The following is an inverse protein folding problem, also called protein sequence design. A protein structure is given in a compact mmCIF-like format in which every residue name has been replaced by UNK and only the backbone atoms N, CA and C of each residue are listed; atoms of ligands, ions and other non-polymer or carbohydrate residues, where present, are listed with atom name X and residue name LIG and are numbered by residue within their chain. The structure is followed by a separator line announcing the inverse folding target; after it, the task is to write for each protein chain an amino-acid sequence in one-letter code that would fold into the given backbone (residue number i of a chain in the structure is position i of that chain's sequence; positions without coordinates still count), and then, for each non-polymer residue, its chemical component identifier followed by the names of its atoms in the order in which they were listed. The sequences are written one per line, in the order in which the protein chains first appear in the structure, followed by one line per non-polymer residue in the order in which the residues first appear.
data_IF_091511660207
#
_entry.id   IF_091511660207
#
_cell.length_a   1.000
_cell.length_b   1.000
_cell.length_c   1.000
_cell.angle_alpha   90.00
_cell.angle_beta   90.00
_cell.angle_gamma   90.00
#
_symmetry.space_group_name_H-M   'P 1'
#
loop_
_entity.id
_entity.type
_entity.pdbx_description
1 polymer ?
#
# COMPACT_ATOMS: atom_id res chain seq x y z
N UNK A 1 34.58 29.94 -5.42
CA UNK A 1 33.44 29.13 -4.19
C UNK A 1 32.45 29.49 -4.20
N UNK A 2 31.65 28.55 -4.99
CA UNK A 2 29.92 29.13 -4.98
C UNK A 2 29.11 27.71 -3.30
N UNK A 3 28.08 28.58 -3.42
CA UNK A 3 27.22 28.26 -2.15
C UNK A 3 25.80 27.61 -2.84
N UNK A 4 25.48 26.50 -2.39
CA UNK A 4 24.39 25.92 -3.20
C UNK A 4 23.77 25.25 -1.24
N UNK A 5 22.01 24.97 -1.70
CA UNK A 5 20.76 24.82 -0.82
C UNK A 5 20.24 23.86 -1.34
N UNK A 6 20.49 22.49 -1.24
CA UNK A 6 19.82 21.08 -1.64
C UNK A 6 18.53 21.03 -0.57
N UNK A 7 17.32 21.25 -0.47
CA UNK A 7 16.38 20.31 0.02
C UNK A 7 15.71 19.59 -0.26
N UNK A 8 15.69 18.34 0.83
CA UNK A 8 15.27 17.02 0.50
C UNK A 8 13.57 17.10 0.85
N UNK A 9 13.16 16.84 -0.22
CA UNK A 9 11.56 17.37 -0.27
C UNK A 9 10.84 15.79 -0.92
N UNK A 10 9.68 15.41 0.16
CA UNK A 10 9.54 14.14 -0.04
C UNK A 10 10.40 13.17 0.49
N UNK A 11 11.11 12.86 1.36
CA UNK A 11 11.68 12.13 1.98
C UNK A 11 12.11 12.42 3.75
N UNK A 12 12.02 11.26 4.30
CA UNK A 12 12.94 11.48 5.80
C UNK A 12 14.21 11.90 5.84
N UNK A 13 14.35 13.13 5.89
CA UNK A 13 15.90 13.48 6.28
C UNK A 13 16.68 12.22 7.57
N UNK A 14 15.59 11.93 8.02
CA UNK A 14 16.24 10.83 9.28
C UNK A 14 16.95 9.46 8.59
N UNK A 15 16.12 9.52 7.74
CA UNK A 15 16.43 8.43 6.61
C UNK A 15 17.70 8.40 5.50
N UNK A 16 17.80 9.66 4.98
CA UNK A 16 19.01 10.25 3.88
C UNK A 16 19.71 10.27 5.06
N UNK A 17 20.09 10.98 6.32
CA UNK A 17 21.01 11.10 6.95
C UNK A 17 21.21 9.74 7.43
N UNK A 18 21.10 9.42 8.24
CA UNK A 18 20.92 7.88 8.84
C UNK A 18 21.11 7.91 10.19
N UNK A 19 21.65 6.83 11.03
CA UNK A 19 21.10 6.74 12.21
C UNK A 19 22.40 8.19 13.01
N UNK A 20 22.19 8.50 13.66
CA UNK A 20 23.40 9.43 14.32
C UNK A 20 24.38 10.19 13.64
N UNK A 21 23.61 10.50 11.49
CA UNK A 21 24.13 11.43 10.79
C UNK A 21 25.11 10.43 10.21
N UNK A 22 25.11 9.14 10.23
CA UNK A 22 26.22 8.30 9.35
C UNK A 22 26.43 8.16 7.87
N UNK A 23 25.04 8.34 7.59
CA UNK A 23 25.55 8.61 5.98
C UNK A 23 25.98 10.09 5.27
N UNK A 24 25.46 10.87 6.39
CA UNK A 24 25.84 12.38 6.20
C UNK A 24 27.39 12.32 6.36
N UNK A 25 27.81 11.93 7.73
CA UNK A 25 29.25 11.64 7.37
C UNK A 25 30.41 10.92 6.24
N UNK A 26 29.90 9.90 5.98
CA UNK A 26 30.01 9.34 4.85
C UNK A 26 30.01 10.46 3.25
N UNK A 27 29.28 11.13 3.39
CA UNK A 27 28.97 11.55 1.78
C UNK A 27 30.08 12.75 2.39
N UNK A 28 30.22 13.59 3.64
CA UNK A 28 31.37 14.50 3.76
C UNK A 28 33.00 13.62 3.53
N UNK A 29 32.91 12.03 3.82
CA UNK A 29 34.38 11.97 3.60
C UNK A 29 34.64 11.62 1.96
N UNK A 30 33.24 11.35 0.98
CA UNK A 30 33.70 11.25 0.01
C UNK A 30 33.98 12.41 -1.09
N UNK A 31 33.94 13.56 0.04
CA UNK A 31 33.59 14.86 -1.10
C UNK A 31 34.54 15.61 0.11
N UNK A 32 35.65 15.14 0.01
CA UNK A 32 36.61 16.15 1.35
C UNK A 32 36.65 17.82 0.96
N UNK A 33 36.76 17.99 -0.53
CA UNK A 33 36.96 19.37 -0.79
C UNK A 33 35.58 20.71 -0.74
N UNK A 34 34.93 19.58 -0.23
CA UNK A 34 33.65 20.65 0.11
C UNK A 34 33.71 20.62 1.26
N UNK A 35 32.79 22.15 1.74
CA UNK A 35 31.76 21.53 3.13
C UNK A 35 30.62 21.31 3.21
N UNK A 36 30.36 20.21 3.68
CA UNK A 36 28.81 20.13 3.80
C UNK A 36 28.45 20.42 5.18
N UNK A 37 26.74 21.00 5.13
CA UNK A 37 26.60 21.20 6.61
C UNK A 37 24.73 20.83 6.38
N UNK A 38 24.67 19.67 6.91
CA UNK A 38 23.04 20.02 6.88
C UNK A 38 21.55 19.87 8.58
N UNK A 39 21.29 20.81 8.05
CA UNK A 39 19.78 21.09 9.13
C UNK A 39 18.60 20.78 8.68
N UNK A 40 18.06 20.22 9.33
CA UNK A 40 16.48 19.82 8.89
C UNK A 40 16.42 18.83 8.01
N UNK A 41 15.85 19.69 7.32
CA UNK A 41 15.81 19.04 5.52
C UNK A 41 16.70 19.87 4.24
N UNK A 42 17.50 20.54 4.78
CA UNK A 42 18.01 21.08 3.89
C UNK A 42 20.08 21.19 3.96
N UNK A 43 20.40 20.84 2.79
CA UNK A 43 21.66 20.39 2.66
C UNK A 43 22.27 21.86 1.94
N UNK A 44 23.59 22.33 3.11
CA UNK A 44 24.43 23.57 2.53
C UNK A 44 25.71 23.15 2.01
N UNK A 45 25.95 23.43 1.16
CA UNK A 45 27.24 22.76 0.58
C UNK A 45 28.46 24.06 -0.22
N UNK A 46 29.26 24.10 0.40
CA UNK A 46 30.00 25.02 -0.19
C UNK A 46 31.29 24.82 -1.06
N UNK A 47 31.92 25.00 -2.23
CA UNK A 47 33.30 24.39 -2.77
C UNK A 47 33.43 24.94 -4.17
N UNK A 48 33.99 24.12 -5.03
CA UNK A 48 34.40 24.45 -6.01
C UNK A 48 33.34 23.84 -6.92
N UNK A 49 33.13 24.92 -8.13
CA UNK A 49 31.95 24.73 -9.28
C UNK A 49 31.77 22.61 -9.80
N UNK A 50 33.32 22.28 -10.48
CA UNK A 50 33.28 21.24 -10.61
C UNK A 50 32.76 19.50 -9.48
N UNK A 51 33.22 20.25 -8.22
CA UNK A 51 32.97 19.58 -7.04
C UNK A 51 31.07 19.47 -7.16
N UNK A 52 31.06 20.55 -7.02
CA UNK A 52 29.38 20.79 -6.59
C UNK A 52 28.73 20.34 -7.99
N UNK A 53 29.12 20.53 -8.99
CA UNK A 53 28.10 19.47 -10.35
C UNK A 53 27.68 18.47 -9.53
N UNK A 54 28.90 17.55 -9.39
CA UNK A 54 29.05 16.11 -9.11
C UNK A 54 28.09 15.68 -7.71
N UNK A 55 28.51 16.30 -6.48
CA UNK A 55 27.45 16.22 -5.44
C UNK A 55 25.77 16.30 -5.75
N UNK A 56 25.56 17.30 -6.30
CA UNK A 56 24.12 17.65 -6.87
C UNK A 56 23.73 16.47 -7.45
N UNK A 57 24.06 16.05 -8.37
CA UNK A 57 23.47 14.87 -9.07
C UNK A 57 23.77 13.44 -8.26
N UNK A 58 24.67 13.39 -7.17
CA UNK A 58 24.75 12.38 -6.76
C UNK A 58 23.53 12.29 -5.14
N UNK A 59 23.33 13.49 -4.81
CA UNK A 59 22.66 13.86 -3.63
C UNK A 59 21.18 13.48 -4.56
N UNK A 60 20.89 14.31 -5.44
CA UNK A 60 19.58 13.82 -6.06
C UNK A 60 19.27 11.97 -6.54
N UNK A 61 20.22 11.90 -7.08
CA UNK A 61 19.64 10.65 -7.25
C UNK A 61 19.70 9.77 -5.88
N UNK A 62 20.57 9.82 -5.10
CA UNK A 62 19.84 9.40 -3.38
C UNK A 62 18.79 9.89 -2.84
N UNK A 63 18.70 10.65 -3.49
CA UNK A 63 16.87 11.18 -3.19
C UNK A 63 15.73 10.28 -3.36
N UNK A 64 16.42 10.35 -5.33
CA UNK A 64 15.02 9.47 -5.84
C UNK A 64 15.18 8.01 -5.38
N UNK A 65 16.60 7.55 -4.88
CA UNK A 65 17.17 6.07 -4.36
C UNK A 65 16.03 5.55 -2.86
N UNK A 66 16.04 7.19 -1.87
CA UNK A 66 15.07 7.01 -0.58
C UNK A 66 13.80 6.68 -1.23
N UNK A 67 13.49 8.01 -1.88
CA UNK A 67 11.99 8.18 -2.51
C UNK A 67 11.64 6.59 -3.33
N UNK A 68 12.16 5.70 -4.06
CA UNK A 68 11.72 4.80 -4.49
C UNK A 68 11.56 3.41 -3.53
N UNK A 69 12.44 3.46 -2.69
CA UNK A 69 13.16 2.42 -2.02
C UNK A 69 12.86 2.45 -0.67
N UNK A 70 12.36 3.55 0.07
CA UNK A 70 12.48 4.02 1.73
C UNK A 70 13.09 3.89 2.22
N UNK A 71 14.76 3.89 1.80
CA UNK A 71 16.23 3.33 2.52
C UNK A 71 16.87 3.49 1.45
N UNK A 72 18.18 3.45 1.92
CA UNK A 72 19.34 3.87 1.94
C UNK A 72 20.65 3.37 2.58
N UNK A 73 21.76 2.57 2.02
CA UNK A 73 22.75 1.90 2.98
C UNK A 73 23.71 2.51 2.61
N UNK A 74 24.95 2.33 3.19
CA UNK A 74 26.44 3.23 3.39
C UNK A 74 26.65 2.03 1.46
N UNK A 75 26.35 1.67 1.57
CA UNK A 75 26.82 0.43 0.37
C UNK A 75 25.92 0.93 -1.04
N UNK A 76 24.76 1.55 -0.75
CA UNK A 76 24.21 2.17 -1.64
C UNK A 76 24.28 3.52 -2.07
N UNK A 77 25.00 4.31 -0.75
CA UNK A 77 25.80 5.33 -1.23
C UNK A 77 26.97 5.35 -2.07
N UNK A 78 27.97 4.54 -1.80
CA UNK A 78 29.02 4.05 -2.45
C UNK A 78 29.15 3.57 -3.70
N UNK A 79 27.93 3.22 -4.10
CA UNK A 79 27.89 2.47 -5.55
C UNK A 79 27.01 3.81 -6.48
N UNK A 80 26.08 4.57 -6.10
CA UNK A 80 25.70 5.58 -6.29
C UNK A 80 26.95 6.64 -6.58
N UNK A 81 27.66 6.84 -5.95
CA UNK A 81 28.72 7.90 -6.01
C UNK A 81 29.68 7.33 -7.18
N UNK A 82 29.85 6.22 -7.64
CA UNK A 82 30.47 5.37 -8.41
C UNK A 82 30.15 5.32 -9.51
N UNK A 83 28.90 5.86 -9.86
CA UNK A 83 27.73 5.60 -10.78
C UNK A 83 27.53 3.82 -11.16
N UNK A 84 27.61 3.21 -10.14
CA UNK A 84 26.82 1.90 -10.03
C UNK A 84 25.44 1.71 -9.78
N UNK A 85 24.68 0.92 -10.41
CA UNK A 85 23.68 0.36 -9.60
C UNK A 85 23.27 -0.32 -8.54
N UNK A 86 22.86 0.25 -7.55
CA UNK A 86 22.73 -0.78 -6.31
C UNK A 86 21.79 -1.84 -6.33
N UNK A 87 22.07 -2.72 -5.36
CA UNK A 87 21.24 -3.87 -4.77
C UNK A 87 20.01 -3.83 -5.35
N UNK A 88 19.69 -2.78 -4.79
CA UNK A 88 18.05 -2.88 -5.00
C UNK A 88 17.64 -2.16 -6.31
N UNK A 89 18.51 -1.74 -7.19
CA UNK A 89 18.10 -1.68 -8.58
C UNK A 89 17.84 -3.03 -9.47
N UNK A 90 18.48 -4.07 -8.94
CA UNK A 90 18.62 -5.28 -9.39
C UNK A 90 17.28 -6.81 -8.76
N UNK A 91 16.62 -6.14 -7.96
CA UNK A 91 15.26 -6.54 -7.42
C UNK A 91 14.35 -6.50 -8.62
N UNK A 92 13.91 -7.56 -9.56
CA UNK A 92 12.77 -7.50 -10.60
C UNK A 92 11.28 -7.59 -9.58
N UNK A 93 10.13 -7.32 -10.43
CA UNK A 93 8.76 -7.36 -10.42
C UNK A 93 8.09 -6.83 -8.73
N UNK A 94 8.92 -5.58 -8.18
CA UNK A 94 8.81 -5.35 -7.42
C UNK A 94 7.72 -4.34 -7.39
N UNK A 95 6.80 -4.44 -6.68
CA UNK A 95 5.76 -3.09 -6.71
C UNK A 95 6.03 -1.73 -6.05
N UNK A 96 6.54 -1.90 -4.69
CA UNK A 96 6.65 -1.32 -3.99
C UNK A 96 7.90 -1.42 -2.97
N UNK A 97 8.52 -1.00 -2.53
CA UNK A 97 9.10 -0.82 -0.91
C UNK A 97 7.92 -0.67 -0.03
N UNK A 98 8.37 -1.77 1.71
CA UNK A 98 7.88 -0.95 2.57
C UNK A 98 8.95 0.45 3.19
N UNK A 99 8.40 0.48 4.85
CA UNK A 99 8.88 1.64 5.32
C UNK A 99 10.34 1.08 5.69
N UNK A 100 10.41 -0.54 5.81
CA UNK A 100 11.66 -1.09 6.18
C UNK A 100 12.71 -1.28 5.03
N UNK A 101 12.82 -1.34 4.09
CA UNK A 101 13.16 -1.54 2.66
C UNK A 101 12.99 -2.67 2.22
N UNK A 102 12.27 -3.42 2.52
CA UNK A 102 11.47 -4.83 1.78
C UNK A 102 11.02 -4.89 0.82
N UNK A 103 11.64 -5.17 -0.18
CA UNK A 103 10.62 -5.48 -1.68
C UNK A 103 8.99 -6.49 -1.38
N UNK A 104 7.52 -5.47 -1.95
CA UNK A 104 6.98 -5.81 -1.61
C UNK A 104 6.32 -6.36 -3.34
N UNK A 105 6.43 -7.87 -3.35
CA UNK A 105 5.95 -8.47 -4.59
C UNK A 105 4.94 -9.48 -4.39
N UNK A 106 4.17 -10.30 -5.59
CA UNK A 106 3.64 -11.08 -6.35
C UNK A 106 4.64 -12.56 -5.11
N UNK A 107 4.15 -13.54 -4.77
CA UNK A 107 4.91 -14.26 -4.10
C UNK A 107 3.96 -16.04 -4.42
N UNK A 108 3.16 -15.63 -5.42
CA UNK A 108 2.07 -16.55 -5.67
C UNK A 108 1.86 -16.42 -7.08
N UNK A 109 1.76 -17.87 -7.92
CA UNK A 109 0.91 -17.15 -9.36
C UNK A 109 -0.04 -16.74 -9.17
N UNK A 110 -1.71 -16.86 -8.66
CA UNK A 110 -2.75 -16.02 -8.17
C UNK A 110 -2.36 -14.51 -7.71
N UNK A 111 -1.42 -14.53 -7.15
CA UNK A 111 -0.68 -13.23 -6.65
C UNK A 111 -0.41 -12.17 -7.94
N UNK A 112 0.76 -13.31 -8.74
CA UNK A 112 0.85 -12.58 -9.91
C UNK A 112 -0.28 -12.14 -10.55
N UNK A 113 -1.13 -13.10 -10.79
CA UNK A 113 -2.67 -12.55 -12.21
C UNK A 113 -3.42 -11.73 -11.59
N UNK A 114 -3.11 -11.26 -9.86
CA UNK A 114 -3.88 -9.95 -9.12
C UNK A 114 -2.88 -9.06 -10.09
N UNK A 115 -2.13 -9.24 -10.28
CA UNK A 115 -0.64 -7.71 -10.75
C UNK A 115 -1.30 -7.93 -11.59
N UNK A 116 -1.10 -8.86 -12.57
CA UNK A 116 -1.01 -8.61 -14.02
C UNK A 116 -2.80 -8.46 -14.50
N UNK A 117 -3.52 -8.55 -13.60
CA UNK A 117 -5.26 -8.24 -14.38
C UNK A 117 -5.34 -6.61 -13.48
N UNK A 118 -4.71 -6.50 -12.89
CA UNK A 118 -4.72 -4.60 -12.52
C UNK A 118 -4.30 -3.79 -13.80
N UNK A 119 -3.02 -4.43 -14.27
CA UNK A 119 -2.91 -3.64 -15.89
C UNK A 119 -3.55 -3.63 -16.50
N UNK A 120 -4.29 -4.47 -16.58
CA UNK A 120 -5.20 -4.36 -18.15
C UNK A 120 -6.87 -4.86 -17.80
N UNK A 121 -6.71 -3.98 -16.35
CA UNK A 121 -8.44 -3.98 -16.86
C UNK A 121 -8.83 -3.05 -15.71
N UNK A 122 -9.93 -2.20 -15.38
CA UNK A 122 -9.99 -1.19 -14.80
C UNK A 122 -11.32 -1.98 -13.29
N UNK A 123 -11.61 -3.23 -13.58
CA UNK A 123 -12.33 -3.68 -12.26
C UNK A 123 -11.74 -5.00 -11.89
N UNK A 124 -11.26 -5.56 -10.94
CA UNK A 124 -10.23 -6.64 -10.49
C UNK A 124 -11.21 -6.97 -9.01
N UNK A 125 -11.97 -8.26 -9.21
CA UNK A 125 -12.10 -8.80 -8.13
C UNK A 125 -11.71 -10.02 -7.51
N UNK A 126 -10.47 -9.75 -6.10
CA UNK A 126 -9.64 -10.44 -5.94
C UNK A 126 -10.41 -11.65 -4.30
N UNK A 127 -10.47 -12.90 -4.94
CA UNK A 127 -11.99 -13.74 -3.94
C UNK A 127 -10.59 -14.82 -3.40
N UNK A 128 -10.82 -15.16 -1.80
CA UNK A 128 -10.38 -16.02 -1.50
C UNK A 128 -10.13 -16.16 0.16
N UNK A 129 -9.49 -17.05 0.57
CA UNK A 129 -9.40 -17.12 2.27
C UNK A 129 -8.48 -16.05 2.72
N UNK A 130 -8.88 -15.74 3.92
CA UNK A 130 -7.88 -14.72 4.79
C UNK A 130 -6.10 -15.65 5.00
N UNK A 131 -5.41 -14.49 4.61
CA UNK A 131 -4.50 -14.69 4.28
C UNK A 131 -3.80 -14.95 3.65
N UNK A 132 -4.28 -14.64 2.21
CA UNK A 132 -3.93 -14.94 1.13
C UNK A 132 -2.92 -13.52 0.82
N UNK A 133 -2.63 -12.43 1.11
CA UNK A 133 -2.40 -11.13 0.98
C UNK A 133 -3.16 -9.98 0.35
N UNK A 134 -5.07 -10.74 -0.33
CA UNK A 134 -5.62 -9.82 -1.07
C UNK A 134 -5.41 -7.80 -0.81
N UNK A 135 -5.66 -7.99 0.28
CA UNK A 135 -6.02 -6.53 0.82
C UNK A 135 -5.02 -5.68 0.42
N UNK A 136 -3.58 -6.36 1.39
CA UNK A 136 -2.22 -5.88 1.33
C UNK A 136 -1.56 -5.48 -0.31
N UNK A 137 -1.40 -7.02 -1.03
CA UNK A 137 -1.46 -6.47 -2.63
C UNK A 137 -2.06 -4.97 -3.16
N UNK A 138 -3.40 -5.30 -3.30
CA UNK A 138 -4.44 -4.52 -3.86
C UNK A 138 -4.32 -2.94 -3.52
N UNK A 139 -3.57 -2.73 -1.89
CA UNK A 139 -3.07 -1.55 -1.58
C UNK A 139 -1.75 -0.86 -1.98
N UNK A 140 -0.48 -2.34 -2.21
CA UNK A 140 1.13 -1.87 -2.56
C UNK A 140 0.48 -1.80 -4.09
N UNK A 141 -0.51 -1.81 -5.08
CA UNK A 141 -0.52 -1.69 -6.52
C UNK A 141 -1.11 -0.26 -6.56
N UNK A 142 -2.42 0.22 -5.61
CA UNK A 142 -2.71 1.32 -5.79
C UNK A 142 -1.37 2.46 -5.07
N UNK A 143 -0.90 2.02 -3.91
CA UNK A 143 0.72 3.06 -3.84
C UNK A 143 1.61 3.25 -5.00
N UNK A 144 1.55 2.36 -5.89
CA UNK A 144 2.34 1.88 -6.78
C UNK A 144 2.26 2.80 -7.91
N UNK A 145 0.64 2.82 -8.19
CA UNK A 145 0.38 4.10 -9.36
C UNK A 145 -0.11 5.26 -8.70
N UNK A 146 0.09 5.25 -7.78
CA UNK A 146 0.09 6.50 -6.98
C UNK A 146 1.80 7.19 -6.65
N UNK A 147 2.31 6.55 -7.13
CA UNK A 147 4.01 6.75 -6.96
C UNK A 147 4.25 6.98 -8.28
N UNK A 148 3.67 6.30 -9.48
CA UNK A 148 4.25 6.23 -10.55
C UNK A 148 3.18 7.68 -11.46
N UNK A 149 1.68 8.12 -10.75
CA UNK A 149 1.49 9.66 -11.07
C UNK A 149 0.37 8.85 -12.08
N UNK A 150 0.03 7.20 -11.88
CA UNK A 150 -0.95 6.84 -12.52
C UNK A 150 -2.33 7.24 -12.27
N UNK A 151 -1.71 7.15 -10.98
CA UNK A 151 -3.59 7.86 -10.10
C UNK A 151 -3.31 9.21 -9.42
N UNK A 152 -3.86 9.89 -9.23
CA UNK A 152 -4.17 11.33 -8.20
C UNK A 152 -4.36 10.97 -6.76
N UNK A 153 -5.41 9.76 -6.73
CA UNK A 153 -5.90 9.49 -5.72
C UNK A 153 -6.18 7.83 -5.12
N UNK A 154 -5.65 7.43 -3.70
CA UNK A 154 -6.32 5.87 -3.18
C UNK A 154 -7.24 6.17 -2.49
N UNK A 155 -8.24 5.37 -2.44
CA UNK A 155 -9.94 5.45 -2.02
C UNK A 155 -9.50 4.12 -1.54
N UNK A 156 -9.86 3.98 0.25
CA UNK A 156 -9.90 2.48 0.51
C UNK A 156 -11.44 2.97 1.11
N UNK A 157 -12.03 1.70 1.22
CA UNK A 157 -13.34 1.48 1.77
C UNK A 157 -13.51 -0.12 2.62
N UNK A 158 -13.90 -0.33 3.37
CA UNK A 158 -14.49 -1.02 3.77
C UNK A 158 -15.98 -1.49 4.63
N UNK A 159 -17.02 -2.61 4.85
CA UNK A 159 -18.44 -2.59 5.24
C UNK A 159 -18.23 -2.14 6.61
N UNK A 160 -18.75 -1.33 7.30
CA UNK A 160 -18.88 -1.42 8.45
C UNK A 160 -19.83 -2.76 8.86
N UNK A 161 -19.66 -4.16 9.10
CA UNK A 161 -20.10 -4.90 9.46
C UNK A 161 -20.30 -5.18 11.45
N UNK A 162 -20.97 -5.25 11.94
CA UNK A 162 -21.13 -5.62 13.52
C UNK A 162 -20.92 -6.97 13.91
N UNK A 163 -19.68 -7.24 13.81
CA UNK A 163 -19.38 -8.52 14.15
C UNK A 163 -19.94 -8.90 15.45
N UNK A 164 -21.24 -9.67 15.80
CA UNK A 164 -21.79 -9.73 17.03
C UNK A 164 -21.53 -8.57 18.50
N UNK A 165 -21.12 -7.74 18.34
CA UNK A 165 -21.05 -6.89 18.77
C UNK A 165 -22.11 -5.28 18.24
N UNK A 166 -23.21 -4.81 18.71
CA UNK A 166 -23.49 -3.55 17.95
C UNK A 166 -22.87 -2.69 17.94
N UNK A 167 -22.82 -1.73 16.77
CA UNK A 167 -22.12 -0.46 17.02
C UNK A 167 -22.49 0.82 18.06
N UNK A 168 -23.72 0.20 18.43
CA UNK A 168 -24.70 1.22 18.92
C UNK A 168 -24.40 1.53 20.53
N UNK A 169 -23.38 0.18 20.95
CA UNK A 169 -22.99 0.12 22.14
C UNK A 169 -21.32 0.58 22.57
N UNK A 170 -21.05 0.87 21.49
CA UNK A 170 -19.71 1.69 22.04
C UNK A 170 -19.49 2.42 22.15
N UNK A 171 -18.41 3.25 23.23
CA UNK A 171 -18.36 4.80 23.44
C UNK A 171 -17.99 5.55 22.51
N UNK A 172 -18.29 6.70 22.27
CA UNK A 172 -17.58 7.79 21.57
C UNK A 172 -18.26 8.00 20.14
N UNK A 173 -18.04 8.88 19.34
CA UNK A 173 -18.09 9.11 17.94
C UNK A 173 -18.83 8.53 17.09
N UNK A 174 -19.27 8.17 15.99
CA UNK A 174 -19.70 7.60 14.51
C UNK A 174 -17.92 6.83 14.45
N UNK A 175 -17.18 8.21 14.37
CA UNK A 175 -15.65 8.13 13.94
C UNK A 175 -15.32 6.85 14.64
N UNK A 176 -14.69 7.45 15.93
CA UNK A 176 -14.28 6.43 16.94
C UNK A 176 -14.84 5.04 17.19
N UNK A 177 -15.80 4.85 16.79
CA UNK A 177 -16.33 3.45 17.04
C UNK A 177 -16.63 2.24 14.91
N UNK A 178 -15.85 3.34 14.33
CA UNK A 178 -15.71 3.35 12.91
C UNK A 178 -14.21 2.37 13.08
N UNK A 179 -13.55 3.86 13.50
CA UNK A 179 -11.52 3.70 13.08
C UNK A 179 -11.09 2.07 13.12
N UNK A 180 -11.51 1.43 14.38
CA UNK A 180 -11.37 -0.07 14.56
C UNK A 180 -10.92 -1.01 13.13
N UNK A 181 -12.53 -0.87 12.55
CA UNK A 181 -12.47 -1.66 11.71
C UNK A 181 -11.71 -1.20 10.32
N UNK A 182 -11.25 0.02 10.52
CA UNK A 182 -10.90 0.31 9.22
C UNK A 182 -8.95 0.18 9.34
N UNK A 183 -8.80 -0.07 10.54
CA UNK A 183 -7.35 -0.57 11.05
C UNK A 183 -6.35 -1.16 10.60
N UNK A 184 -6.65 -2.45 10.04
CA UNK A 184 -6.16 -3.04 8.92
C UNK A 184 -5.46 -2.19 7.60
N UNK A 185 -6.53 -1.28 6.92
CA UNK A 185 -6.32 -0.78 6.02
C UNK A 185 -5.11 0.47 5.79
N UNK A 186 -5.21 1.26 7.97
CA UNK A 186 -4.08 1.96 8.15
C UNK A 186 -2.87 1.23 7.97
N UNK A 187 -2.52 -0.19 8.92
CA UNK A 187 -1.49 -0.82 8.83
C UNK A 187 -0.74 -1.31 7.79
N UNK A 188 -1.48 -1.48 6.57
CA UNK A 188 -0.93 -1.76 5.45
C UNK A 188 -0.36 -1.08 4.59
N UNK A 189 -1.06 0.85 4.99
CA UNK A 189 -0.84 1.71 4.35
C UNK A 189 0.85 1.70 5.00
N UNK A 190 0.79 1.90 6.23
CA UNK A 190 2.11 2.36 6.87
C UNK A 190 2.72 1.48 7.33
N UNK A 191 2.94 0.45 6.27
CA UNK A 191 4.21 -0.64 5.86
C UNK A 191 4.50 -0.10 4.93
N UNK A 192 4.11 0.81 4.16
CA UNK A 192 4.41 1.02 2.78
C UNK A 192 4.92 2.44 2.84
N UNK A 193 4.39 3.46 2.96
CA UNK A 193 4.57 4.96 3.34
C UNK A 193 4.59 5.23 4.59
N UNK A 194 6.21 5.93 4.71
CA UNK A 194 6.37 6.63 5.77
C UNK A 194 5.28 7.52 6.77
N UNK A 195 5.17 7.56 7.71
CA UNK A 195 4.45 8.38 8.58
C UNK A 195 3.72 9.20 8.45
N UNK A 196 4.96 10.28 8.73
CA UNK A 196 4.63 11.75 8.22
C UNK A 196 3.98 11.66 6.62
N UNK A 197 4.69 11.44 5.68
CA UNK A 197 4.17 11.92 4.53
C UNK A 197 2.66 11.20 4.44
N UNK A 198 2.56 9.76 4.80
CA UNK A 198 1.07 9.31 4.92
C UNK A 198 -0.03 10.29 5.78
N UNK A 199 0.27 11.04 6.57
CA UNK A 199 -0.58 12.08 7.44
C UNK A 199 -0.78 13.17 6.14
N UNK A 200 0.68 13.75 6.06
CA UNK A 200 -0.20 14.93 4.74
C UNK A 200 -1.02 14.25 3.47
N UNK A 201 -0.20 13.33 3.53
CA UNK A 201 -1.59 12.77 2.09
C UNK A 201 -2.33 12.49 2.32
N UNK A 202 -2.91 11.91 3.58
CA UNK A 202 -4.58 11.97 4.34
C UNK A 202 -5.08 13.45 4.34
N UNK A 203 -4.65 14.41 4.94
CA UNK A 203 -4.85 15.65 5.02
C UNK A 203 -4.98 16.46 3.78
N UNK A 204 -4.36 16.06 2.71
CA UNK A 204 -4.37 16.41 1.53
C UNK A 204 -5.67 15.86 0.61
N UNK A 205 -6.20 14.80 1.42
CA UNK A 205 -7.22 14.11 0.79
C UNK A 205 -6.55 13.35 -0.49
N UNK A 206 -5.59 13.04 -0.36
CA UNK A 206 -4.68 12.12 -2.11
C UNK A 206 -4.64 10.51 -1.28
N UNK A 207 -4.93 10.51 -0.25
CA UNK A 207 -5.21 8.76 0.51
C UNK A 207 -6.81 9.03 1.39
N UNK A 208 -7.57 8.74 0.96
CA UNK A 208 -8.88 8.41 1.61
C UNK A 208 -9.29 7.05 2.24
N UNK A 209 -9.59 7.12 3.45
CA UNK A 209 -10.12 6.05 3.86
C UNK A 209 -11.53 6.13 4.75
N UNK A 210 -12.59 5.53 4.52
CA UNK A 210 -13.62 5.87 4.83
C UNK A 210 -14.30 4.43 4.36
N UNK A 211 -16.03 4.15 5.44
CA UNK A 211 -16.92 3.29 5.25
C UNK A 211 -17.47 3.26 4.04
N UNK A 212 -18.34 2.24 3.61
CA UNK A 212 -18.63 2.16 2.58
C UNK A 212 -19.83 3.26 2.43
N UNK A 213 -20.77 2.80 3.35
CA UNK A 213 -22.08 4.22 3.43
C UNK A 213 -21.65 5.48 2.92
N UNK A 214 -20.05 6.31 3.50
CA UNK A 214 -19.79 7.29 3.15
C UNK A 214 -19.31 7.63 1.52
N UNK A 215 -19.54 6.38 0.47
CA UNK A 215 -19.18 6.44 -0.93
C UNK A 215 -20.94 6.69 -1.73
N UNK A 216 -21.80 6.91 -1.07
CA UNK A 216 -22.82 7.39 -1.46
C UNK A 216 -22.87 8.36 -2.10
N UNK A 217 -23.59 8.70 -3.56
CA UNK A 217 -23.44 10.19 -3.94
C UNK A 217 -22.14 10.52 -4.96
N UNK A 218 -21.40 9.91 -4.41
CA UNK A 218 -19.64 10.34 -4.70
C UNK A 218 -19.66 9.45 -6.60
N UNK A 219 -18.86 10.51 -7.30
CA UNK A 219 -17.64 9.83 -8.10
C UNK A 219 -16.67 9.96 -8.14
N UNK A 220 -16.01 8.53 -7.76
CA UNK A 220 -14.46 8.57 -7.93
C UNK A 220 -13.42 8.48 -9.54
N UNK A 221 -13.39 9.86 -9.48
CA UNK A 221 -12.30 9.86 -10.62
C UNK A 221 -10.94 9.73 -10.57
N UNK A 222 -9.83 9.50 -11.74
CA UNK A 222 -8.49 9.84 -11.04
C UNK A 222 -7.94 8.50 -10.19
N UNK A 223 -8.61 7.54 -9.31
CA UNK A 223 -8.33 6.95 -8.46
C UNK A 223 -7.98 5.79 -8.47
N UNK A 224 -6.94 4.91 -7.69
CA UNK A 224 -7.52 3.77 -6.98
C UNK A 224 -8.46 3.78 -5.70
N UNK A 225 -9.63 2.79 -5.92
CA UNK A 225 -10.39 2.49 -5.28
C UNK A 225 -10.49 1.11 -4.87
N UNK A 226 -10.55 0.73 -3.53
CA UNK A 226 -10.41 -0.81 -3.15
C UNK A 226 -11.83 -0.46 -1.95
N UNK A 227 -12.40 -2.01 -1.80
CA UNK A 227 -13.57 -2.30 -0.95
C UNK A 227 -12.93 -3.90 -0.94
N UNK A 228 -12.69 -3.61 0.77
CA UNK A 228 -11.91 -4.28 1.53
C UNK A 228 -13.24 -5.22 2.51
N UNK A 229 -13.37 -6.51 2.24
CA UNK A 229 -14.55 -7.29 3.17
C UNK A 229 -15.80 -7.34 2.21
N UNK A 230 -15.48 -7.29 0.86
CA UNK A 230 -16.91 -7.20 0.00
C UNK A 230 -17.72 -8.24 0.47
N UNK A 231 -17.43 -9.08 0.47
CA UNK A 231 -18.22 -10.17 1.34
C UNK A 231 -19.61 -10.20 2.39
N UNK A 232 -18.97 -8.55 3.10
CA UNK A 232 -20.19 -8.70 3.76
C UNK A 232 -20.38 -7.12 3.49
N UNK A 233 -21.27 -7.02 2.24
CA UNK A 233 -22.03 -5.88 1.77
C UNK A 233 -23.14 -7.12 0.79
N UNK A 234 -24.07 -6.34 1.21
CA UNK A 234 -25.36 -6.37 0.76
C UNK A 234 -25.43 -6.14 -0.86
N UNK A 235 -26.57 -6.84 -1.70
CA UNK A 235 -26.26 -7.00 -2.92
C UNK A 235 -26.88 -4.81 -3.16
N UNK A 236 -27.72 -4.89 -2.65
CA UNK A 236 -27.52 -2.86 -2.93
C UNK A 236 -26.36 -2.44 -2.42
N UNK A 237 -25.63 -2.26 -1.91
CA UNK A 237 -24.67 -1.52 -1.28
C UNK A 237 -23.39 -2.06 -2.34
N UNK A 238 -23.04 -3.02 -2.46
CA UNK A 238 -22.30 -3.20 -3.81
C UNK A 238 -22.42 -2.89 -4.61
N UNK A 239 -23.74 -2.78 -5.49
CA UNK A 239 -24.21 -2.38 -6.74
C UNK A 239 -23.83 -0.84 -6.40
N UNK A 240 -24.64 -0.38 -5.43
CA UNK A 240 -24.18 1.12 -5.28
C UNK A 240 -22.61 1.48 -5.28
N UNK A 241 -21.80 0.63 -4.88
CA UNK A 241 -20.23 1.13 -4.67
C UNK A 241 -19.80 1.02 -6.19
N UNK A 242 -20.20 -0.21 -7.14
CA UNK A 242 -19.48 -0.29 -8.03
C UNK A 242 -19.90 0.49 -9.21
N UNK A 243 -20.92 1.53 -8.86
CA UNK A 243 -21.50 2.15 -10.37
C UNK A 243 -20.80 3.86 -9.41
N UNK A 244 -20.06 3.47 -8.66
CA UNK A 244 -19.17 5.14 -8.21
C UNK A 244 -18.04 4.96 -8.87
N UNK A 245 -17.58 4.16 -9.85
CA UNK A 245 -16.73 4.71 -10.78
C UNK A 245 -16.52 5.54 -11.77
N UNK A 246 -15.61 6.36 -11.31
CA UNK A 246 -15.83 7.63 -12.67
C UNK A 246 -14.25 7.05 -13.61
N UNK A 247 -14.50 8.88 -14.19
CA UNK A 247 -13.17 8.17 -15.42
C UNK A 247 -11.89 8.34 -14.60
N UNK A 248 -10.99 7.46 -15.59
CA UNK A 248 -9.43 6.88 -15.34
C UNK A 248 -9.43 6.60 -13.83
N UNK A 249 -9.89 5.50 -13.12
CA UNK A 249 -10.07 5.02 -11.96
C UNK A 249 -10.18 3.30 -12.10
N UNK A 250 -9.33 2.54 -11.35
CA UNK A 250 -8.97 1.41 -11.37
C UNK A 250 -10.17 1.02 -9.73
N UNK A 251 -10.52 -0.36 -9.91
CA UNK A 251 -11.62 -0.59 -8.41
C UNK A 251 -10.96 -1.81 -8.26
N UNK A 252 -10.17 -2.23 -7.36
CA UNK A 252 -10.34 -3.40 -6.32
C UNK A 252 -11.25 -4.02 -5.50
N UNK A 253 -11.94 -5.51 -5.82
CA UNK A 253 -12.85 -5.33 -4.91
C UNK A 253 -12.25 -7.02 -3.84
N UNK A 254 -11.92 -6.64 -3.05
CA UNK A 254 -11.37 -7.55 -2.05
C UNK A 254 -12.66 -8.22 -1.21
N UNK A 255 -12.34 -9.49 -0.76
CA UNK A 255 -13.53 -10.43 0.12
C UNK A 255 -12.82 -11.73 -0.12
N UNK A 256 -14.02 -12.67 1.11
CA UNK A 256 -13.59 -13.65 1.34
C UNK A 256 -15.09 -14.76 1.72
N UNK A 257 -15.49 -15.60 0.40
CA UNK A 257 -16.66 -15.67 0.66
C UNK A 257 -17.43 -16.97 1.48
N UNK A 258 -15.95 -16.85 2.34
CA UNK A 258 -15.90 -18.33 3.96
C UNK A 258 -16.40 -17.65 5.32
N UNK A 259 -16.14 -16.15 4.96
CA UNK A 259 -16.18 -15.65 6.25
C UNK A 259 -17.24 -14.41 5.89
N UNK A 260 -18.49 -14.68 5.87
CA UNK A 260 -19.66 -13.59 5.84
C UNK A 260 -20.65 -13.50 7.08
N UNK A 261 -19.94 -12.10 7.62
CA UNK A 261 -20.61 -12.24 8.67
C UNK A 261 -21.95 -11.50 9.04
N UNK A 262 -22.58 -11.49 8.24
CA UNK A 262 -24.25 -10.85 7.02
C UNK A 262 -24.65 -11.39 8.18
N UNK A 263 -26.11 -10.62 9.15
CA UNK A 263 -27.06 -11.52 9.30
C UNK A 263 -27.90 -12.38 8.71
N UNK A 264 -28.33 -13.33 9.51
CA UNK A 264 -28.66 -14.59 8.19
C UNK A 264 -29.85 -14.43 7.37
N UNK A 265 -30.41 -13.44 7.33
CA UNK A 265 -31.70 -12.84 6.72
C UNK A 265 -31.04 -12.32 5.49
N UNK A 266 -29.80 -11.86 5.23
CA UNK A 266 -29.33 -11.12 4.09
C UNK A 266 -28.12 -11.80 3.21
N UNK A 267 -28.51 -11.77 1.86
CA UNK A 267 -27.37 -11.87 0.92
C UNK A 267 -25.84 -11.39 0.95
N UNK A 268 -24.76 -12.18 0.48
CA UNK A 268 -23.76 -11.51 0.15
C UNK A 268 -23.87 -11.06 -1.05
N UNK A 269 -23.46 -9.93 -1.20
CA UNK A 269 -23.61 -8.82 -2.19
C UNK A 269 -22.23 -9.38 -3.53
N UNK A 270 -21.10 -9.51 -2.82
CA UNK A 270 -19.95 -10.10 -3.04
C UNK A 270 -20.17 -11.38 -4.20
N UNK A 271 -20.98 -12.22 -3.57
CA UNK A 271 -21.38 -13.94 -4.58
C UNK A 271 -22.65 -13.43 -5.71
N UNK A 272 -23.14 -12.44 -5.60
CA UNK A 272 -24.05 -11.97 -6.72
C UNK A 272 -23.67 -11.24 -7.33
N UNK A 273 -22.38 -9.94 -6.97
CA UNK A 273 -21.60 -9.77 -7.99
C UNK A 273 -21.12 -10.40 -9.09
N UNK A 274 -20.27 -11.50 -8.18
CA UNK A 274 -19.38 -12.54 -9.29
C UNK A 274 -20.30 -13.04 -9.77
N UNK A 275 -21.74 -13.42 -9.87
CA UNK A 275 -21.95 -14.43 -10.62
C UNK A 275 -22.43 -13.19 -11.76
N UNK A 276 -23.02 -12.09 -11.37
CA UNK A 276 -23.22 -11.12 -12.94
C UNK A 276 -22.25 -10.42 -13.61
N UNK A 277 -21.61 -10.44 -12.78
CA UNK A 277 -20.35 -9.71 -13.72
C UNK A 277 -19.08 -10.88 -14.57
N UNK A 278 -19.14 -11.81 -14.27
CA UNK A 278 -18.36 -12.77 -15.02
C UNK A 278 -18.46 -12.93 -16.26
N UNK A 279 -17.22 -12.60 -17.20
CA UNK A 279 -17.01 -12.49 -18.22
C UNK A 279 -17.77 -11.14 -19.31
N UNK A 280 -17.89 -9.74 -18.52
CA UNK A 280 -17.86 -8.49 -18.88
C UNK A 280 -16.32 -7.93 -19.19
N UNK A 281 -16.29 -6.93 -20.19
CA UNK A 281 -15.19 -6.72 -20.35
C UNK A 281 -14.65 -5.65 -19.47
N UNK A 282 -13.21 -5.67 -19.24
CA UNK A 282 -12.57 -4.81 -18.36
C UNK A 282 -12.89 -5.61 -16.81
N UNK A 283 -13.29 -6.16 -16.35
CA UNK A 283 -13.58 -7.20 -15.25
C UNK A 283 -13.05 -8.54 -15.77
N UNK A 284 -11.94 -8.34 -14.38
CA UNK A 284 -11.45 -9.55 -13.99
C UNK A 284 -11.50 -10.41 -12.60
N UNK A 285 -11.54 -11.68 -12.41
CA UNK A 285 -11.90 -12.17 -10.92
C UNK A 285 -10.93 -13.20 -11.15
N UNK A 286 -9.85 -12.68 -9.97
CA UNK A 286 -8.98 -14.04 -9.62
C UNK A 286 -9.04 -14.64 -7.99
N UNK A 287 -9.22 -15.86 -8.15
CA UNK A 287 -9.50 -16.48 -6.81
C UNK A 287 -8.14 -17.14 -6.43
N UNK A 288 -7.81 -16.71 -5.20
CA UNK A 288 -6.83 -16.98 -4.64
C UNK A 288 -7.08 -18.16 -3.57
N UNK A 289 -6.00 -18.91 -3.82
CA UNK A 289 -6.80 -20.78 -2.83
C UNK A 289 -5.65 -20.47 -1.19
N UNK A 290 -5.34 -21.45 -0.91
CA UNK A 290 -5.00 -22.13 0.53
C UNK A 290 -3.71 -22.06 0.03
N UNK A 291 -2.88 -22.59 -1.29
CA UNK A 291 -1.61 -22.40 -1.55
C UNK A 291 -1.03 -20.75 -1.59
N UNK A 292 -1.64 -19.74 -1.56
CA UNK A 292 -1.16 -18.08 -1.40
C UNK A 292 -1.20 -17.79 -0.02
N UNK A 293 -1.61 -18.73 1.12
CA UNK A 293 -1.41 -18.40 2.44
C UNK A 293 -0.33 -18.24 3.29
N UNK A 294 0.14 -16.90 3.44
CA UNK A 294 1.55 -16.49 3.95
C UNK A 294 1.14 -16.19 6.04
N UNK A 295 1.73 -17.50 6.19
CA UNK A 295 1.08 -17.21 7.65
C UNK A 295 2.31 -18.36 8.60
N UNK A 296 2.41 -17.62 9.83
CA UNK A 296 3.40 -18.20 10.99
C UNK A 296 3.11 -20.08 10.77
N UNK A 297 4.11 -20.58 10.95
CA UNK A 297 3.78 -22.10 10.68
C UNK A 297 3.23 -22.63 12.03
N UNK A 298 2.87 -21.87 13.27
CA UNK A 298 2.04 -22.18 14.15
C UNK A 298 0.59 -21.76 14.36
N UNK A 299 0.26 -20.42 13.61
CA UNK A 299 -1.04 -19.77 13.02
C UNK A 299 -1.33 -21.13 11.81
N UNK A 300 -0.79 -21.72 11.54
CA UNK A 300 -1.75 -22.63 9.91
C UNK A 300 -1.74 -23.81 11.24
N UNK A 301 -0.83 -24.13 12.01
CA UNK A 301 -1.21 -25.84 13.00
C UNK A 301 -2.22 -25.36 13.80
N UNK A 302 -2.79 -23.99 14.26
CA UNK A 302 -4.10 -23.50 15.47
C UNK A 302 -4.86 -24.15 13.86
N UNK A 303 -5.11 -22.96 13.08
CA UNK A 303 -6.20 -23.16 12.29
C UNK A 303 -6.97 -24.71 11.65
N UNK A 304 -5.43 -25.79 11.63
CA UNK A 304 -6.26 -27.11 11.00
C UNK A 304 -6.44 -27.93 12.14
N UNK A 305 -5.95 -27.57 13.35
CA UNK A 305 -6.76 -28.37 14.50
C UNK A 305 -7.87 -28.04 14.80
N UNK A 306 -8.19 -26.62 14.86
CA UNK A 306 -10.00 -26.39 15.04
C UNK A 306 -11.13 -26.75 13.85
N UNK A 307 -10.43 -26.76 12.37
CA UNK A 307 -10.80 -27.17 11.28
C UNK A 307 -11.09 -28.68 11.18
N UNK A 308 -10.57 -29.62 12.04
CA UNK A 308 -10.12 -30.72 12.70
C UNK A 308 -11.28 -31.50 13.46
N UNK A 309 -10.82 -30.60 14.92
CA UNK A 309 -12.18 -30.32 15.66
C UNK A 309 -13.82 -30.52 15.25
N UNK A 310 -13.67 -29.15 14.38
CA UNK A 310 -15.39 -28.62 13.59
C UNK A 310 -16.06 -30.01 12.60
N UNK A 311 -15.08 -30.54 11.82
CA UNK A 311 -15.19 -31.57 11.18
C UNK A 311 -15.59 -32.94 11.61
N UNK A 312 -15.19 -33.24 12.72
CA UNK A 312 -15.44 -34.14 14.37
C UNK A 312 -16.73 -33.79 14.70
N UNK A 313 -17.01 -32.96 14.92
CA UNK A 313 -18.46 -32.38 15.62
C UNK A 313 -19.13 -32.14 14.95
N UNK A 314 -19.37 -32.59 13.10
CA UNK A 314 -20.69 -32.17 12.61
C UNK A 314 -20.78 -33.61 11.64
N UNK A 315 -20.24 -34.95 12.29
CA UNK A 315 -20.66 -36.07 11.78
C UNK A 315 -21.40 -36.92 13.25
#
# INVERSE_FOLDING_TARGET
MIEKHIVLEDIDPVVFYGVGNGHLQMIKSLFPKLRIVARDNVIRILGDEEEMVKIEEDIETMRKHVERYNTITEEDILDIVKGRKTKADAVKDVLVYSVSGRPIKGRSEHQQQLIDAFEKNDMIFAVGPAGTGKTYLSIALAVKALKEKAAKKIILSRPAVEAGEKLGFLPGDMKDKIDPYLQPLYDALEDMIPAVKLQDMMDKHIIQIAPLAFMRGRTLSDAVVILDEAQNTTPAQIRMFLTRMGWNTKMVITGDLTQIDLPHAEKSGLKEALSILNGVDGISVINLDKKDIVRHKLVTRIVNAYETHDKANKR
#
